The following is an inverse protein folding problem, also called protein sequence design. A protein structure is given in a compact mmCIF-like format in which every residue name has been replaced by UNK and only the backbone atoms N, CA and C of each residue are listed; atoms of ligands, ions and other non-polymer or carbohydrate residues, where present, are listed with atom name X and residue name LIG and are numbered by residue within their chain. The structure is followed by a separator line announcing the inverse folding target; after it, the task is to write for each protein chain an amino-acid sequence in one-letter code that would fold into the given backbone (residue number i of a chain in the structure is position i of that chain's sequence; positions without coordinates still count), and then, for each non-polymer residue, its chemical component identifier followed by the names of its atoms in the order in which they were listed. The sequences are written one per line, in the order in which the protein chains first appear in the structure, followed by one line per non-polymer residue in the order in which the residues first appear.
data_IF_932488862863
#
_entry.id   IF_932488862863
#
_cell.length_a   1.000
_cell.length_b   1.000
_cell.length_c   1.000
_cell.angle_alpha   90.00
_cell.angle_beta   90.00
_cell.angle_gamma   90.00
#
_symmetry.space_group_name_H-M   'P 1'
#
loop_
_entity.id
_entity.type
_entity.pdbx_description
1 polymer ?
#
# COMPACT_ATOMS: atom_id res chain seq x y z
N UNK A 1 -17.51 -15.74 16.65
CA UNK A 1 -17.56 -15.39 14.99
C UNK A 1 -18.42 -15.92 14.14
N UNK A 2 -18.50 -17.63 14.14
CA UNK A 2 -19.33 -18.31 13.36
C UNK A 2 -20.39 -18.33 14.15
N UNK A 3 -20.70 -18.47 15.65
CA UNK A 3 -21.73 -18.47 16.41
C UNK A 3 -22.47 -17.09 16.17
N UNK A 4 -21.92 -16.09 16.24
CA UNK A 4 -22.20 -14.32 16.55
C UNK A 4 -21.87 -13.85 15.33
N UNK A 5 -22.24 -13.79 14.39
CA UNK A 5 -21.77 -12.76 13.14
C UNK A 5 -21.95 -10.91 13.54
N UNK A 6 -20.70 -10.26 12.97
CA UNK A 6 -21.35 -8.73 13.51
C UNK A 6 -22.63 -8.77 12.39
N UNK A 7 -23.22 -7.92 13.06
CA UNK A 7 -24.80 -7.69 12.42
C UNK A 7 -24.84 -6.47 11.13
N UNK A 8 -23.60 -5.34 11.78
CA UNK A 8 -23.51 -4.05 11.09
C UNK A 8 -21.89 -4.00 10.90
N UNK A 9 -21.06 -3.88 10.01
CA UNK A 9 -20.07 -3.71 9.94
C UNK A 9 -19.76 -2.62 8.40
N UNK A 10 -19.71 -1.17 8.63
CA UNK A 10 -19.68 -0.75 7.78
C UNK A 10 -18.43 -0.45 7.02
N UNK A 11 -17.25 -0.39 7.80
CA UNK A 11 -15.84 -0.91 7.33
C UNK A 11 -15.60 -2.41 7.67
N UNK A 12 -15.06 -2.83 6.77
CA UNK A 12 -14.28 -4.33 7.90
C UNK A 12 -12.89 -4.01 8.51
N UNK A 13 -12.41 -2.97 7.68
CA UNK A 13 -11.14 -2.95 7.99
C UNK A 13 -10.71 -2.34 9.17
N UNK A 14 -11.78 -1.24 9.60
CA UNK A 14 -11.87 -0.58 10.79
C UNK A 14 -11.99 -1.83 12.02
N UNK A 15 -12.76 -2.56 11.61
CA UNK A 15 -13.85 -3.15 12.56
C UNK A 15 -12.70 -4.10 12.68
N UNK A 16 -12.22 -5.16 11.96
CA UNK A 16 -10.87 -5.91 12.11
C UNK A 16 -10.27 -4.83 12.85
N UNK A 17 -9.37 -4.23 12.48
CA UNK A 17 -8.44 -3.03 13.07
C UNK A 17 -8.56 -3.10 14.60
N UNK A 18 -9.50 -2.50 14.77
CA UNK A 18 -9.98 -2.27 16.52
C UNK A 18 -9.85 -3.57 17.32
N UNK A 19 -9.61 -5.15 16.46
CA UNK A 19 -9.70 -6.16 17.50
C UNK A 19 -8.21 -6.68 17.22
N UNK A 20 -7.08 -6.10 16.59
CA UNK A 20 -6.02 -6.13 16.78
C UNK A 20 -5.36 -6.42 18.28
N UNK A 21 -4.67 -7.24 19.14
CA UNK A 21 -3.82 -7.03 20.24
C UNK A 21 -3.01 -5.64 20.62
N UNK A 22 -3.06 -5.13 21.04
CA UNK A 22 -2.34 -4.03 21.56
C UNK A 22 -0.82 -4.34 22.17
N UNK A 23 -0.48 -3.91 20.92
CA UNK A 23 1.14 -4.19 21.65
C UNK A 23 1.72 -3.32 23.24
N UNK A 24 2.12 -4.29 24.19
CA UNK A 24 2.61 -3.71 25.44
C UNK A 24 3.84 -2.93 24.88
N UNK A 25 3.94 -1.89 25.05
CA UNK A 25 5.04 -1.28 24.31
C UNK A 25 6.40 -1.32 25.84
N UNK A 26 6.06 -2.05 27.15
CA UNK A 26 6.70 -2.14 28.45
C UNK A 26 6.79 -3.53 28.05
N UNK A 27 6.40 -4.24 27.75
CA UNK A 27 6.43 -6.32 27.90
C UNK A 27 7.36 -6.94 26.41
N UNK A 28 8.46 -6.83 26.14
CA UNK A 28 9.08 -7.46 25.06
C UNK A 28 7.95 -8.40 24.67
N UNK A 29 7.03 -9.02 25.44
CA UNK A 29 6.26 -10.26 25.21
C UNK A 29 4.96 -10.23 24.34
N UNK A 30 4.89 -10.42 23.21
CA UNK A 30 3.73 -10.17 22.50
C UNK A 30 2.92 -11.35 23.18
N UNK A 31 1.55 -10.96 23.53
CA UNK A 31 0.66 -11.91 23.74
C UNK A 31 -0.50 -11.87 22.60
N UNK A 32 -0.27 -12.70 21.65
CA UNK A 32 -1.17 -13.26 20.75
C UNK A 32 -2.35 -13.61 21.59
N UNK A 33 -3.57 -12.81 21.37
CA UNK A 33 -4.94 -13.17 22.00
C UNK A 33 -5.54 -14.39 20.57
N UNK A 34 -6.61 -15.17 20.83
CA UNK A 34 -7.01 -15.66 19.82
C UNK A 34 -7.66 -14.85 18.89
N UNK A 35 -8.54 -13.58 19.41
CA UNK A 35 -9.28 -12.90 18.53
C UNK A 35 -8.13 -12.32 17.88
N UNK A 36 -6.88 -11.90 18.27
CA UNK A 36 -6.37 -10.78 17.82
C UNK A 36 -5.20 -11.62 16.44
N UNK A 37 -5.54 -12.67 16.53
CA UNK A 37 -4.91 -13.37 15.81
C UNK A 37 -5.99 -13.72 14.26
N UNK A 38 -7.28 -13.93 15.08
CA UNK A 38 -8.51 -13.87 13.77
C UNK A 38 -8.40 -12.42 12.91
N UNK A 39 -8.32 -11.94 13.60
CA UNK A 39 -8.50 -10.23 13.29
C UNK A 39 -6.95 -9.79 12.51
N UNK A 40 -6.09 -10.34 12.16
CA UNK A 40 -4.89 -10.40 11.75
C UNK A 40 -5.03 -10.91 10.14
N UNK A 41 -5.50 -12.34 10.61
CA UNK A 41 -5.81 -12.99 9.62
C UNK A 41 -6.93 -12.45 8.63
N UNK A 42 -8.06 -11.92 9.26
CA UNK A 42 -9.02 -11.17 8.68
C UNK A 42 -8.32 -10.28 7.57
N UNK A 43 -7.50 -8.94 8.05
CA UNK A 43 -6.76 -8.31 7.78
C UNK A 43 -6.37 -8.83 6.52
N UNK A 44 -5.37 -9.67 6.41
CA UNK A 44 -4.29 -9.86 5.40
C UNK A 44 -5.33 -10.31 4.27
N UNK A 45 -6.39 -11.26 4.10
CA UNK A 45 -7.47 -11.51 3.28
C UNK A 45 -8.08 -10.27 2.67
N UNK A 46 -8.22 -9.22 3.86
CA UNK A 46 -8.88 -7.82 2.78
C UNK A 46 -8.64 -6.96 2.33
N UNK A 47 -6.86 -7.29 2.59
CA UNK A 47 -5.82 -6.05 2.08
C UNK A 47 -5.53 -6.77 1.31
N UNK A 48 -5.76 -8.21 0.66
CA UNK A 48 -5.28 -7.92 -0.52
C UNK A 48 -6.01 -8.04 -1.71
N UNK A 49 -5.47 -7.17 -2.69
CA UNK A 49 -6.18 -6.82 -3.87
C UNK A 49 -7.37 -8.03 -4.31
N UNK A 50 -8.35 -7.42 -4.45
CA UNK A 50 -9.80 -8.93 -4.68
C UNK A 50 -9.45 -9.02 -6.46
N UNK A 51 -8.39 -8.38 -7.43
CA UNK A 51 -8.23 -8.54 -8.76
C UNK A 51 -7.14 -7.74 -9.29
N UNK A 52 -6.84 -8.26 -10.40
CA UNK A 52 -5.30 -8.08 -11.25
C UNK A 52 -5.07 -6.24 -11.20
N UNK A 53 -5.33 -5.62 -10.41
CA UNK A 53 -5.54 -3.83 -10.51
C UNK A 53 -4.25 -3.47 -10.79
N UNK A 54 -3.37 -4.18 -11.06
CA UNK A 54 -2.48 -3.71 -12.14
C UNK A 54 -2.47 -3.12 -13.13
N UNK A 55 -3.57 -3.58 -14.27
CA UNK A 55 -4.05 -2.80 -15.40
C UNK A 55 -4.40 -1.34 -15.27
N UNK A 56 -3.80 -0.80 -14.01
CA UNK A 56 -4.64 0.90 -14.03
C UNK A 56 -2.52 1.61 -13.89
N UNK A 57 -1.61 0.48 -13.30
CA UNK A 57 -0.16 0.98 -13.24
C UNK A 57 0.34 0.46 -14.85
N UNK A 58 -0.36 -0.35 -15.45
CA UNK A 58 -0.23 -0.63 -17.26
C UNK A 58 -0.58 0.29 -17.75
N UNK A 59 -1.62 0.82 -17.52
CA UNK A 59 -2.04 1.79 -18.33
C UNK A 59 -1.62 3.07 -18.42
N UNK A 60 -0.80 4.01 -17.48
CA UNK A 60 -0.12 4.83 -17.22
C UNK A 60 1.70 4.69 -17.63
N UNK A 61 2.23 3.60 -17.14
CA UNK A 61 3.29 3.22 -17.85
C UNK A 61 3.19 2.67 -19.32
N UNK A 62 2.12 2.85 -20.14
CA UNK A 62 1.94 2.26 -21.45
C UNK A 62 2.36 4.07 -21.95
N UNK A 63 2.35 5.14 -21.54
CA UNK A 63 3.17 6.38 -22.18
C UNK A 63 4.28 6.42 -22.12
N UNK A 64 4.63 5.56 -21.43
CA UNK A 64 6.56 5.28 -20.96
C UNK A 64 7.12 4.45 -22.08
N UNK A 65 6.25 3.27 -22.60
CA UNK A 65 6.72 2.21 -23.08
C UNK A 65 6.19 2.28 -24.66
N UNK A 66 5.55 2.50 -24.69
CA UNK A 66 4.62 2.53 -26.24
C UNK A 66 4.26 3.85 -27.08
N UNK A 67 4.82 5.10 -26.93
CA UNK A 67 5.06 5.97 -27.85
C UNK A 67 6.44 6.84 -28.02
N UNK A 68 7.51 6.73 -27.23
CA UNK A 68 8.82 7.02 -27.85
C UNK A 68 9.92 6.27 -26.78
N UNK A 69 10.36 5.49 -27.63
CA UNK A 69 11.24 4.61 -26.72
C UNK A 69 12.42 5.13 -26.75
N UNK A 70 12.64 5.87 -25.96
CA UNK A 70 14.10 5.71 -24.92
C UNK A 70 13.69 4.45 -24.17
N UNK A 71 14.13 3.60 -24.30
CA UNK A 71 14.52 2.29 -24.18
C UNK A 71 14.97 2.21 -22.52
N UNK A 72 13.96 2.76 -21.54
CA UNK A 72 13.97 2.78 -20.42
C UNK A 72 14.31 1.15 -20.00
N UNK A 73 15.24 0.52 -19.09
CA UNK A 73 15.29 -0.79 -18.71
C UNK A 73 14.21 -1.01 -17.91
N UNK A 74 14.25 -2.05 -17.92
CA UNK A 74 13.21 -2.80 -17.09
C UNK A 74 12.84 -2.16 -15.13
N UNK A 75 13.95 -1.86 -14.83
CA UNK A 75 14.53 -1.11 -13.86
C UNK A 75 14.22 0.13 -13.30
N UNK A 76 14.34 0.79 -14.60
CA UNK A 76 13.84 2.55 -14.78
C UNK A 76 12.59 2.72 -14.49
N UNK A 77 11.99 1.98 -15.60
CA UNK A 77 10.12 1.65 -15.29
C UNK A 77 9.91 1.27 -14.06
N UNK A 78 10.47 0.14 -13.38
CA UNK A 78 9.80 -0.28 -12.07
C UNK A 78 10.12 1.09 -10.78
N UNK A 79 11.41 1.99 -11.01
CA UNK A 79 11.91 3.17 -9.59
C UNK A 79 10.68 4.03 -10.55
N UNK A 80 10.92 4.49 -11.52
CA UNK A 80 9.55 5.54 -12.09
C UNK A 80 8.25 5.05 -11.43
N UNK A 81 7.92 4.02 -11.90
CA UNK A 81 6.26 3.20 -10.79
C UNK A 81 6.20 3.70 -9.81
N UNK A 82 7.51 3.22 -8.96
CA UNK A 82 7.77 3.21 -7.41
C UNK A 82 7.64 5.03 -6.78
N UNK A 83 7.78 5.31 -7.51
CA UNK A 83 8.31 7.10 -7.27
C UNK A 83 7.06 7.85 -7.81
N UNK A 84 6.49 7.32 -8.37
CA UNK A 84 5.12 7.97 -9.05
C UNK A 84 4.23 7.78 -7.76
N UNK A 85 3.99 6.42 -7.54
CA UNK A 85 3.28 6.19 -6.48
C UNK A 85 3.57 6.69 -5.19
N UNK A 86 5.09 7.13 -4.35
CA UNK A 86 5.23 7.46 -3.30
C UNK A 86 4.74 8.97 -3.67
N UNK A 87 5.26 9.14 -4.96
CA UNK A 87 4.67 11.37 -4.91
C UNK A 87 3.08 11.15 -4.36
N UNK A 88 2.13 10.05 -4.84
CA UNK A 88 0.69 10.48 -4.58
C UNK A 88 0.71 10.47 -3.08
N UNK A 89 1.61 9.78 -2.16
CA UNK A 89 1.21 10.17 -0.56
C UNK A 89 2.31 11.52 0.09
N UNK A 90 1.49 12.57 0.49
CA UNK A 90 1.88 14.06 1.03
C UNK A 90 2.85 13.36 1.70
N UNK A 91 4.29 14.21 2.27
CA UNK A 91 5.40 14.26 2.73
C UNK A 91 5.87 12.91 3.03
N UNK A 92 5.87 11.99 1.93
CA UNK A 92 6.85 10.42 2.04
C UNK A 92 7.66 11.22 0.94
N UNK A 93 7.35 12.17 -0.15
CA UNK A 93 9.27 12.27 -0.95
C UNK A 93 8.95 13.91 -1.37
N UNK A 94 10.10 14.67 -0.87
CA UNK A 94 10.48 15.92 -1.17
C UNK A 94 10.12 16.69 -2.09
N UNK A 95 9.02 16.34 -3.05
CA UNK A 95 8.76 16.79 -4.77
C UNK A 95 9.15 18.22 -4.92
N UNK A 96 9.27 19.26 -4.28
CA UNK A 96 9.49 20.51 -4.03
C UNK A 96 11.49 20.62 -4.69
N UNK A 97 12.24 20.20 -3.43
CA UNK A 97 13.23 20.19 -3.66
C UNK A 97 13.62 19.40 -5.16
N UNK A 98 13.53 18.04 -5.41
CA UNK A 98 13.32 17.44 -6.59
C UNK A 98 13.41 18.31 -8.06
N UNK A 99 12.25 18.61 -7.91
CA UNK A 99 11.64 19.36 -8.91
C UNK A 99 12.78 20.62 -9.06
N UNK A 100 12.89 20.96 -8.07
CA UNK A 100 14.00 22.40 -8.10
C UNK A 100 15.37 21.67 -8.69
N UNK A 101 16.07 20.47 -8.34
CA UNK A 101 16.80 19.86 -8.70
C UNK A 101 16.89 19.66 -10.05
N UNK A 102 15.75 18.95 -10.61
CA UNK A 102 15.83 18.95 -12.14
C UNK A 102 16.01 19.75 -12.58
N UNK A 103 14.52 21.13 -12.28
CA UNK A 103 15.32 22.11 -13.44
C UNK A 103 16.41 22.96 -13.21
N UNK A 104 17.18 23.14 -12.17
CA UNK A 104 18.52 23.19 -12.35
C UNK A 104 19.74 22.19 -13.13
N UNK A 105 18.81 21.42 -13.72
CA UNK A 105 19.69 20.58 -14.00
C UNK A 105 19.86 20.30 -15.84
N UNK A 106 18.85 21.06 -16.44
CA UNK A 106 18.46 21.12 -17.64
C UNK A 106 19.30 22.37 -17.83
#
# INVERSE_FOLDING_TARGET
YITNPPTDCSDPIIYWSAKLDKQDVKSKKKVVMLMGALARMALDFLSAPGMSLHVYVFSHGGLVINKWCHNLLAESTRANVILNSWGKVDGLIPKKILVKRFNEKA
#
